data_IF_106891769335
#
_entry.id   IF_106891769335
#
_cell.length_a   1.000
_cell.length_b   1.000
_cell.length_c   1.000
_cell.angle_alpha   90.00
_cell.angle_beta   90.00
_cell.angle_gamma   90.00
#
_symmetry.space_group_name_H-M   'P 1'
#
loop_
_entity.id
_entity.type
_entity.pdbx_description
1 polymer ?
#
# COMPACT_ATOMS: atom_id res chain seq x y z
N UNK A 1 -4.53 -35.36 -18.14
CA UNK A 1 -4.54 -34.52 -18.68
C UNK A 1 -4.82 -33.34 -18.18
N UNK A 2 -3.70 -32.97 -16.88
CA UNK A 2 -3.70 -31.83 -16.21
C UNK A 2 -3.99 -30.62 -16.92
N UNK A 3 -5.47 -29.99 -15.79
CA UNK A 3 -6.23 -28.90 -15.74
C UNK A 3 -4.67 -28.18 -15.71
N UNK A 4 -3.82 -27.04 -16.79
CA UNK A 4 -3.48 -26.15 -16.47
C UNK A 4 -4.06 -25.17 -16.02
N UNK A 5 -4.42 -24.33 -14.63
CA UNK A 5 -5.18 -23.20 -14.06
C UNK A 5 -4.11 -22.07 -14.98
N UNK A 6 -5.14 -21.59 -15.84
CA UNK A 6 -4.52 -20.61 -16.89
C UNK A 6 -4.34 -19.47 -15.55
N UNK A 7 -3.04 -18.81 -14.93
CA UNK A 7 -2.77 -17.85 -14.01
C UNK A 7 -2.84 -16.80 -15.16
N UNK A 8 -3.61 -15.47 -14.83
CA UNK A 8 -3.82 -14.23 -15.74
C UNK A 8 -1.76 -14.25 -16.06
N UNK A 9 -1.08 -13.43 -16.77
CA UNK A 9 -0.26 -13.14 -17.66
C UNK A 9 0.31 -11.97 -16.43
N UNK A 10 1.47 -12.06 -15.74
CA UNK A 10 2.37 -10.78 -15.01
C UNK A 10 2.17 -9.78 -15.78
N UNK A 11 1.73 -8.69 -15.20
CA UNK A 11 2.18 -7.41 -15.91
C UNK A 11 3.11 -6.63 -15.97
N UNK A 12 3.30 -6.19 -17.32
CA UNK A 12 4.90 -6.16 -17.71
C UNK A 12 5.54 -4.71 -16.35
N UNK A 13 6.20 -4.60 -16.52
CA UNK A 13 6.89 -3.61 -15.12
C UNK A 13 6.04 -2.18 -14.90
N UNK A 14 5.07 -1.90 -13.75
CA UNK A 14 4.20 -0.54 -13.79
C UNK A 14 4.84 0.19 -13.35
N UNK A 15 4.10 1.47 -14.38
CA UNK A 15 4.97 3.23 -13.97
C UNK A 15 4.41 3.43 -12.32
N UNK A 16 5.44 3.47 -11.77
CA UNK A 16 5.35 3.71 -10.25
C UNK A 16 6.11 5.09 -10.25
N UNK A 17 4.84 6.06 -9.54
CA UNK A 17 5.06 7.27 -9.23
C UNK A 17 4.21 7.95 -7.43
N UNK A 18 5.03 9.08 -7.32
CA UNK A 18 4.37 9.55 -6.26
C UNK A 18 2.51 10.14 -6.73
N UNK A 19 1.80 10.14 -6.18
CA UNK A 19 0.54 10.79 -5.95
C UNK A 19 0.18 12.38 -6.47
N UNK A 20 -0.52 12.89 -7.11
CA UNK A 20 -0.68 14.13 -7.11
C UNK A 20 -1.95 14.77 -7.60
N UNK A 21 -2.54 16.15 -7.12
CA UNK A 21 -3.97 16.20 -6.76
C UNK A 21 -4.75 15.70 -7.98
N UNK A 22 -4.09 15.40 -9.42
CA UNK A 22 -4.44 14.93 -10.59
C UNK A 22 -5.17 13.50 -10.50
N UNK A 23 -4.73 12.88 -9.55
CA UNK A 23 -5.33 11.17 -9.37
C UNK A 23 -6.20 11.25 -8.21
N UNK A 24 -6.57 12.04 -7.74
CA UNK A 24 -8.36 12.07 -6.53
C UNK A 24 -9.09 11.55 -6.64
N UNK A 25 -9.31 11.26 -8.38
CA UNK A 25 -10.37 10.27 -8.73
C UNK A 25 -10.00 8.74 -8.22
N UNK A 26 -8.99 8.20 -8.96
CA UNK A 26 -8.60 7.58 -8.75
C UNK A 26 -8.12 6.83 -7.19
N UNK A 27 -7.39 7.89 -6.59
CA UNK A 27 -7.02 7.51 -5.21
C UNK A 27 -8.18 7.03 -4.60
N UNK A 28 -9.39 8.11 -4.60
CA UNK A 28 -10.88 7.70 -3.91
C UNK A 28 -11.19 6.46 -4.35
N UNK A 29 -11.12 6.17 -5.23
CA UNK A 29 -11.63 4.31 -5.71
C UNK A 29 -10.92 3.44 -5.76
N UNK A 30 -9.74 3.70 -5.07
CA UNK A 30 -8.83 2.88 -4.67
C UNK A 30 -9.06 2.41 -3.42
N UNK A 31 -9.13 3.48 -2.36
CA UNK A 31 -9.35 3.76 -1.11
C UNK A 31 -10.97 3.18 -0.55
N UNK A 32 -11.64 3.46 -1.17
CA UNK A 32 -13.22 2.83 -1.51
C UNK A 32 -13.24 1.43 -1.52
N UNK A 33 -12.29 0.85 -2.57
CA UNK A 33 -12.38 -0.36 -2.56
C UNK A 33 -11.71 -1.11 -1.40
N UNK A 34 -10.75 -0.57 -0.94
CA UNK A 34 -9.85 -0.99 0.31
C UNK A 34 -10.99 -1.17 1.50
N UNK A 35 -11.91 -0.97 1.30
CA UNK A 35 -13.37 -0.88 1.99
C UNK A 35 -13.29 1.05 3.47
N UNK A 36 -12.53 1.80 2.74
CA UNK A 36 -12.67 3.13 3.38
C UNK A 36 -13.28 4.19 2.31
N UNK A 37 -14.84 4.32 2.59
CA UNK A 37 -15.27 5.34 1.32
C UNK A 37 -14.75 7.35 1.46
N UNK A 38 -14.21 6.76 0.29
CA UNK A 38 -13.38 8.25 -0.08
C UNK A 38 -14.01 9.01 -1.22
N UNK A 39 -14.62 9.98 -1.17
CA UNK A 39 -15.00 10.83 -2.31
C UNK A 39 -13.92 11.60 -3.02
N UNK A 40 -13.78 11.89 -4.23
CA UNK A 40 -12.71 13.07 -4.58
C UNK A 40 -12.22 14.08 -3.77
N UNK A 41 -13.27 14.59 -3.36
CA UNK A 41 -12.95 15.78 -2.37
C UNK A 41 -11.85 15.51 -1.39
N UNK A 42 -12.46 14.37 -0.73
CA UNK A 42 -11.56 13.77 0.50
C UNK A 42 -10.48 13.35 0.05
N UNK A 43 -10.28 12.57 -1.03
CA UNK A 43 -9.10 11.97 -1.90
C UNK A 43 -8.18 13.32 -2.25
N UNK A 44 -8.50 14.40 -2.73
CA UNK A 44 -7.87 15.18 -2.90
C UNK A 44 -7.31 16.20 -1.75
N UNK A 45 -8.00 16.18 -0.74
CA UNK A 45 -7.74 16.64 0.38
C UNK A 45 -6.39 15.34 1.46
N UNK A 46 -6.62 14.45 1.24
CA UNK A 46 -5.65 13.21 1.62
C UNK A 46 -4.25 13.59 1.13
N UNK A 47 -4.66 13.40 -0.45
CA UNK A 47 -3.31 13.83 -1.00
C UNK A 47 -2.07 15.20 -0.70
N UNK A 48 -3.04 16.52 -0.74
CA UNK A 48 -2.62 17.43 -0.59
C UNK A 48 -1.94 17.24 0.97
N UNK A 49 -2.53 16.72 2.35
CA UNK A 49 -1.92 16.44 3.22
C UNK A 49 -0.83 15.63 3.29
N UNK A 50 -0.66 14.12 2.62
CA UNK A 50 1.00 13.78 2.37
C UNK A 50 2.01 14.24 1.66
N UNK A 51 1.39 15.29 0.59
CA UNK A 51 2.39 15.92 -0.42
C UNK A 51 3.73 17.19 0.26
N UNK A 52 2.37 17.34 1.60
CA UNK A 52 3.15 18.88 2.07
C UNK A 52 3.87 18.05 3.91
N UNK A 53 3.94 16.68 3.92
CA UNK A 53 4.80 16.16 4.83
C UNK A 53 5.66 15.03 4.72
N UNK A 54 6.98 15.40 4.78
CA UNK A 54 7.86 14.49 4.36
C UNK A 54 8.27 13.14 4.66
N UNK A 55 7.51 13.18 5.69
CA UNK A 55 7.41 11.79 6.49
C UNK A 55 6.34 11.06 5.71
N UNK A 56 5.56 11.18 4.72
CA UNK A 56 4.86 10.29 4.06
C UNK A 56 5.34 10.41 2.55
N UNK A 57 4.66 9.47 2.09
CA UNK A 57 4.60 9.23 0.98
C UNK A 57 3.28 8.45 0.25
N UNK A 58 2.82 8.71 -0.71
CA UNK A 58 1.55 7.97 -1.20
C UNK A 58 2.56 7.45 -2.92
N UNK A 59 2.55 6.67 -3.39
CA UNK A 59 3.06 5.56 -4.75
C UNK A 59 1.65 5.41 -5.33
N UNK A 60 1.93 5.38 -6.34
CA UNK A 60 0.36 4.94 -7.75
C UNK A 60 0.91 4.74 -8.72
N UNK A 61 0.26 2.94 -8.81
CA UNK A 61 0.99 2.24 -10.45
C UNK A 61 -0.34 2.54 -10.79
N UNK A 62 0.98 2.83 -12.36
CA UNK A 62 -0.20 3.04 -13.69
C UNK A 62 0.21 1.67 -14.77
N UNK A 63 -1.18 1.17 -15.32
CA UNK A 63 -0.66 0.21 -15.55
C UNK A 63 -1.23 0.64 -17.32
N UNK A 64 -0.66 0.61 -18.33
CA UNK A 64 -1.68 1.19 -19.88
C UNK A 64 -2.31 2.27 -19.76
N UNK A 65 -2.21 3.24 -18.93
CA UNK A 65 -2.51 4.41 -18.73
C UNK A 65 -3.60 4.50 -17.97
N UNK A 66 -4.31 3.76 -16.68
CA UNK A 66 -4.85 3.57 -15.89
C UNK A 66 -4.06 3.20 -14.36
N UNK A 67 -4.56 4.50 -13.24
CA UNK A 67 -3.97 3.88 -12.16
C UNK A 67 -4.48 2.61 -11.81
N UNK A 68 -4.07 1.83 -11.24
CA UNK A 68 -4.85 0.21 -10.74
C UNK A 68 -4.06 -0.29 -9.57
N UNK A 69 -3.14 0.29 -9.08
CA UNK A 69 -3.02 0.55 -7.87
C UNK A 69 -2.28 1.45 -6.31
N UNK A 70 -2.37 1.29 -5.62
CA UNK A 70 -1.27 2.67 -4.70
C UNK A 70 -1.04 1.28 -3.40
N UNK A 71 0.06 2.62 -3.16
CA UNK A 71 0.63 1.68 -1.94
C UNK A 71 1.51 3.54 -1.25
N UNK A 72 0.75 3.67 0.21
CA UNK A 72 0.90 4.54 1.13
C UNK A 72 1.98 4.35 2.51
N UNK A 73 2.89 5.48 2.85
CA UNK A 73 3.57 4.71 3.48
C UNK A 73 4.13 5.97 4.38
N UNK A 74 4.45 5.66 5.75
CA UNK A 74 4.99 6.69 6.96
C UNK A 74 6.58 6.38 7.89
N UNK A 75 7.12 6.84 7.47
CA UNK A 75 8.48 7.02 7.64
C UNK A 75 8.80 7.26 9.52
N UNK A 76 8.41 7.24 10.05
CA UNK A 76 8.35 7.54 11.69
C UNK A 76 9.25 6.84 12.41
N UNK A 77 10.07 8.02 13.57
CA UNK A 77 11.21 7.49 14.23
C UNK A 77 10.38 6.72 15.39
N UNK A 78 11.58 4.97 15.51
CA UNK A 78 10.76 4.50 16.41
C UNK A 78 11.67 4.07 17.71
N UNK A 79 11.21 4.69 18.75
CA UNK A 79 12.07 4.98 19.81
C UNK A 79 13.01 3.70 20.16
N UNK A 80 12.34 2.59 20.81
CA UNK A 80 13.13 1.20 20.68
C UNK A 80 14.19 1.12 20.82
N UNK A 81 14.45 1.43 18.77
CA UNK A 81 15.47 0.97 18.35
C UNK A 81 17.06 1.88 17.63
N UNK A 82 16.02 2.94 18.03
CA UNK A 82 16.82 4.77 17.70
C UNK A 82 16.68 4.06 16.27
N UNK A 83 16.04 4.01 15.59
CA UNK A 83 15.87 4.09 13.94
C UNK A 83 14.62 4.67 13.25
N UNK A 84 14.50 4.54 11.80
CA UNK A 84 13.51 4.93 11.38
C UNK A 84 12.60 3.73 11.14
N UNK A 85 11.34 3.89 11.22
CA UNK A 85 10.59 2.27 10.67
C UNK A 85 9.36 3.02 9.07
N UNK A 86 10.20 2.10 8.37
CA UNK A 86 8.68 2.24 7.59
C UNK A 86 7.46 1.68 7.80
N UNK A 87 6.03 2.25 8.07
CA UNK A 87 4.99 1.67 7.92
C UNK A 87 3.81 1.62 6.49
N UNK A 88 3.54 1.02 6.30
CA UNK A 88 2.50 0.63 5.02
C UNK A 88 1.30 0.98 5.54
N UNK A 89 0.57 1.99 5.29
CA UNK A 89 -0.82 2.54 5.76
C UNK A 89 -1.41 1.86 5.24
N UNK A 90 -1.62 2.19 3.63
CA UNK A 90 -2.35 1.70 2.64
C UNK A 90 -1.92 0.58 1.51
N UNK A 91 -2.37 -0.29 1.19
CA UNK A 91 -1.84 -1.37 0.21
C UNK A 91 -2.69 -1.87 -0.56
N UNK A 92 -3.93 -1.26 -2.22
CA UNK A 92 -4.74 -1.62 -2.43
C UNK A 92 -4.24 -1.94 -4.51
N UNK A 93 -4.57 -2.81 -4.76
CA UNK A 93 -4.69 -2.80 -6.44
C UNK A 93 -6.36 -3.14 -6.68
N UNK A 94 -6.72 -3.02 -7.95
CA UNK A 94 -7.73 -2.88 -8.38
C UNK A 94 -8.15 -4.49 -8.41
N UNK A 95 -9.31 -5.13 -8.53
CA UNK A 95 -9.09 -5.90 -9.24
C UNK A 95 -9.30 -6.89 -9.94
N UNK A 96 -9.07 -6.29 -11.28
CA UNK A 96 -8.79 -6.82 -12.66
C UNK A 96 -7.20 -6.85 -12.61
N UNK A 97 -6.39 -5.98 -11.51
CA UNK A 97 -4.85 -6.18 -11.88
C UNK A 97 -4.53 -6.88 -10.55
N UNK A 98 -5.32 -7.85 -9.84
CA UNK A 98 -4.94 -8.52 -9.00
C UNK A 98 -4.15 -9.84 -9.64
N UNK A 99 -3.47 -10.52 -8.97
CA UNK A 99 -2.98 -11.59 -8.77
C UNK A 99 -1.77 -11.91 -10.14
N UNK A 100 -1.59 -10.07 -10.75
CA UNK A 100 -0.79 -10.19 -11.95
C UNK A 100 0.33 -9.67 -11.71
N UNK A 101 0.99 -9.62 -10.01
CA UNK A 101 2.29 -9.29 -9.63
C UNK A 101 2.36 -8.01 -9.20
N UNK A 102 1.69 -7.38 -9.68
CA UNK A 102 1.18 -5.62 -9.24
C UNK A 102 1.44 -5.41 -7.67
N UNK A 103 1.09 -5.97 -6.59
CA UNK A 103 0.90 -6.24 -4.94
C UNK A 103 2.96 -5.89 -4.74
N UNK A 104 2.97 -7.16 -5.33
CA UNK A 104 4.49 -7.00 -5.43
C UNK A 104 5.48 -6.22 -5.61
N UNK A 105 5.13 -5.57 -6.55
CA UNK A 105 5.99 -4.45 -7.09
C UNK A 105 5.83 -3.32 -6.58
N UNK A 106 4.57 -3.34 -6.07
CA UNK A 106 4.53 -1.82 -4.93
C UNK A 106 5.32 -2.24 -3.74
N UNK A 107 5.19 -3.68 -3.43
CA UNK A 107 6.17 -3.39 -1.97
C UNK A 107 7.60 -3.19 -2.41
N UNK A 108 8.14 -4.41 -3.31
CA UNK A 108 9.28 -3.60 -3.72
C UNK A 108 10.30 -2.69 -3.52
N UNK A 109 8.61 -1.34 -4.47
CA UNK A 109 9.07 0.21 -4.33
C UNK A 109 9.18 0.51 -3.22
N UNK A 110 8.56 0.37 -1.89
CA UNK A 110 8.31 0.38 -0.75
C UNK A 110 9.58 0.34 0.22
N UNK A 111 10.06 -1.07 -0.17
CA UNK A 111 11.19 -0.91 0.59
C UNK A 111 12.62 -0.89 -0.22
N UNK A 112 12.58 -0.09 -1.09
CA UNK A 112 13.52 0.19 -2.02
C UNK A 112 13.45 2.19 -1.36
N UNK A 113 12.02 2.50 -0.81
CA UNK A 113 12.39 3.83 -0.34
C UNK A 113 12.26 4.30 0.97
N UNK A 114 11.95 2.96 1.42
CA UNK A 114 12.54 2.43 3.40
C UNK A 114 13.86 2.71 3.33
N UNK A 115 14.59 1.90 2.72
CA UNK A 115 16.02 1.54 2.45
C UNK A 115 16.82 3.01 2.18
N UNK A 116 16.51 3.51 1.46
CA UNK A 116 16.66 5.12 0.81
C UNK A 116 16.51 5.88 1.95
N UNK A 117 15.45 6.02 2.96
CA UNK A 117 15.21 6.57 3.93
C UNK A 117 16.14 6.13 5.27
N UNK A 118 16.62 5.18 5.10
CA UNK A 118 17.51 4.77 6.46
C UNK A 118 16.77 4.19 7.30
N UNK A 119 15.17 3.43 6.99
CA UNK A 119 14.42 2.76 7.57
C UNK A 119 15.40 1.42 8.16
N UNK A 120 15.55 0.68 9.36
CA UNK A 120 15.87 -0.63 9.95
C UNK A 120 15.26 -1.91 9.21
N UNK A 121 13.40 -1.30 9.41
CA UNK A 121 12.56 -2.20 9.02
C UNK A 121 11.53 -1.79 8.23
N UNK A 122 10.59 -2.12 7.66
CA UNK A 122 9.28 -2.08 7.61
C UNK A 122 8.20 -3.11 7.93
N UNK A 123 6.53 -2.72 8.11
CA UNK A 123 5.57 -3.33 8.43
C UNK A 123 4.46 -2.46 7.97
N UNK A 124 3.50 -3.53 8.50
CA UNK A 124 2.33 -3.39 8.01
C UNK A 124 1.21 -4.08 9.17
N UNK A 125 -0.45 -3.57 9.04
CA UNK A 125 -1.24 -4.32 9.74
C UNK A 125 -2.30 -4.53 9.11
N UNK A 126 -2.24 -5.92 8.82
CA UNK A 126 -3.69 -7.06 8.37
C UNK A 126 -4.58 -7.21 9.32
N UNK A 127 -6.03 -7.14 8.64
CA UNK A 127 -6.92 -7.68 9.46
C UNK A 127 -6.61 -9.20 9.62
N UNK A 128 -6.93 -9.81 10.83
CA UNK A 128 -6.89 -11.33 11.01
C UNK A 128 -8.02 -11.58 10.37
N UNK A 129 -9.06 -11.00 9.30
CA UNK A 129 -9.68 -12.53 8.71
C UNK A 129 -9.37 -12.30 7.14
N UNK A 130 -8.28 -11.43 6.89
CA UNK A 130 -7.73 -12.04 5.44
C UNK A 130 -6.17 -13.06 5.72
N UNK A 131 -6.56 -14.21 5.06
CA UNK A 131 -5.69 -15.16 5.09
C UNK A 131 -5.27 -14.70 3.90
N UNK A 132 -5.85 -14.36 2.72
CA UNK A 132 -4.76 -14.29 1.63
C UNK A 132 -4.14 -13.60 1.70
N UNK A 133 -4.38 -11.80 2.20
CA UNK A 133 -3.21 -11.20 2.23
C UNK A 133 -2.24 -11.53 3.41
N UNK A 134 -2.38 -12.60 4.36
CA UNK A 134 -1.05 -12.78 5.12
C UNK A 134 -0.54 -14.24 4.44
N UNK A 135 -1.06 -14.84 3.93
CA UNK A 135 -0.05 -16.20 2.94
C UNK A 135 1.03 -15.32 1.64
N UNK A 136 0.28 -13.81 1.35
CA UNK A 136 0.87 -12.86 0.26
C UNK A 136 1.99 -12.39 0.91
N UNK A 137 2.04 -11.43 2.15
CA UNK A 137 2.82 -10.88 2.64
C UNK A 137 4.44 -12.02 3.26
N UNK A 138 3.74 -13.20 3.36
CA UNK A 138 4.75 -14.06 3.99
C UNK A 138 5.45 -14.45 2.70
N UNK A 139 4.84 -14.45 1.68
CA UNK A 139 5.31 -15.31 0.29
C UNK A 139 6.89 -14.33 0.01
N UNK A 140 6.00 -12.59 0.58
CA UNK A 140 7.44 -11.57 0.05
C UNK A 140 8.25 -10.80 1.34
N UNK A 141 8.74 -12.28 2.04
CA UNK A 141 9.24 -12.43 3.31
C UNK A 141 8.63 -11.09 4.64
N UNK A 142 7.54 -10.68 4.62
CA UNK A 142 7.01 -10.67 6.17
C UNK A 142 6.92 -11.80 6.81
N UNK A 143 6.91 -11.67 8.47
CA UNK A 143 6.79 -12.15 9.38
C UNK A 143 5.66 -11.30 10.01
N UNK A 144 4.66 -12.50 11.02
CA UNK A 144 3.85 -12.07 11.76
C UNK A 144 4.64 -12.17 13.03
N UNK A 145 3.64 -11.97 14.22
CA UNK A 145 3.73 -12.32 15.73
C UNK A 145 3.51 -11.11 16.37
N UNK A 146 3.34 -9.52 16.38
CA UNK A 146 2.98 -9.09 17.06
C UNK A 146 1.16 -8.40 16.95
N UNK A 147 0.79 -8.67 18.21
CA UNK A 147 -0.71 -8.21 18.81
C UNK A 147 -0.86 -6.74 18.30
N UNK A 148 -1.55 -6.39 17.98
CA UNK A 148 -1.99 -4.08 17.61
C UNK A 148 -3.46 -4.31 18.64
N UNK A 149 -3.23 -3.24 19.77
CA UNK A 149 -4.99 -2.92 20.24
C UNK A 149 -4.80 -1.67 19.83
N UNK A 150 -6.21 -1.63 19.31
CA UNK A 150 -7.00 -0.26 19.07
C UNK A 150 -7.99 0.12 19.79
N UNK A 151 -8.08 1.60 20.42
CA UNK A 151 -8.68 2.19 20.85
C UNK A 151 -9.72 3.59 20.63
N UNK A 152 -10.92 3.44 20.02
CA UNK A 152 -10.80 4.69 19.29
C UNK A 152 -10.94 5.89 20.37
N UNK A 153 -10.98 6.75 20.21
CA UNK A 153 -11.17 7.99 20.98
C UNK A 153 -11.49 9.31 20.66
N UNK A 154 -12.41 9.01 19.33
CA UNK A 154 -13.17 9.67 18.90
C UNK A 154 -15.01 9.71 19.28
N UNK A 155 -15.55 10.78 19.66
CA UNK A 155 -16.97 10.69 20.12
C UNK A 155 -17.92 9.89 18.53
N UNK A 156 -18.20 8.44 18.74
CA UNK A 156 -18.64 8.02 18.04
C UNK A 156 -20.50 8.64 18.00
#
# INVERSE_FOLDING_TARGET
MSAHSEQPDPLPEADLRSASPIDADDVGALLSELGYPCDVKDAAQRIATIIDNDRQALVIARCGGEVCGLIALDFMYYLPLDTTTCRITALVVTPTAQGRGLGRQLLREAERRARAAGAARIELTSGSQRSDAHAFYKACGYSDGTVRFIKRLGDA
#
